data_IF_294614374431
#
_entry.id   IF_294614374431
#
_cell.length_a   1.000
_cell.length_b   1.000
_cell.length_c   1.000
_cell.angle_alpha   90.00
_cell.angle_beta   90.00
_cell.angle_gamma   90.00
#
_symmetry.space_group_name_H-M   'P 1'
#
loop_
_entity.id
_entity.type
_entity.pdbx_description
1 polymer ?
#
# COMPACT_ATOMS: atom_id res chain seq x y z
N UNK A 1 -0.48 -19.67 -3.80
CA UNK A 1 -0.36 -18.48 -2.12
C UNK A 1 -1.82 -17.99 -3.14
N UNK A 2 -3.11 -17.22 -2.97
CA UNK A 2 -4.01 -16.73 -3.80
C UNK A 2 -3.62 -15.29 -3.57
N UNK A 3 -3.22 -14.09 -4.11
CA UNK A 3 -3.01 -12.63 -4.16
C UNK A 3 -4.76 -12.09 -3.90
N UNK A 4 -4.84 -11.97 -2.86
CA UNK A 4 -6.01 -11.33 -3.25
C UNK A 4 -5.91 -9.63 -3.53
N UNK A 5 -6.65 -9.11 -4.16
CA UNK A 5 -7.38 -8.01 -4.52
C UNK A 5 -7.57 -6.89 -4.10
N UNK A 6 -7.49 -6.34 -3.32
CA UNK A 6 -7.80 -5.26 -2.61
C UNK A 6 -8.80 -3.78 -3.20
N UNK A 7 -9.84 -3.77 -2.85
CA UNK A 7 -9.96 -2.06 -3.61
C UNK A 7 -9.21 -0.91 -2.51
N UNK A 8 -9.48 0.55 -3.24
CA UNK A 8 -8.82 1.40 -2.41
C UNK A 8 -9.56 1.45 -0.94
N UNK A 9 -10.99 1.69 -0.83
CA UNK A 9 -11.84 1.74 0.35
C UNK A 9 -10.97 0.51 1.18
N UNK A 10 -10.47 -0.62 0.72
CA UNK A 10 -10.10 -1.83 1.69
C UNK A 10 -8.43 -1.27 2.00
N UNK A 11 -7.50 -1.26 1.19
CA UNK A 11 -6.67 -0.39 1.31
C UNK A 11 -6.27 0.40 2.62
N UNK A 12 -7.52 1.32 2.40
CA UNK A 12 -7.51 2.63 3.57
C UNK A 12 -8.00 1.84 5.02
N UNK A 13 -9.13 0.70 4.74
CA UNK A 13 -9.30 0.11 5.91
C UNK A 13 -8.08 -0.65 6.74
N UNK A 14 -7.20 -1.30 6.40
CA UNK A 14 -6.01 -2.01 6.60
C UNK A 14 -4.75 -1.15 7.03
N UNK A 15 -4.72 -0.19 6.32
CA UNK A 15 -3.43 1.06 7.23
C UNK A 15 -3.83 1.74 7.99
N UNK A 16 -5.54 1.94 8.29
CA UNK A 16 -6.23 2.65 8.94
C UNK A 16 -5.63 4.34 8.96
N UNK A 17 -5.00 4.57 7.75
CA UNK A 17 -4.60 5.97 7.30
C UNK A 17 -6.01 6.49 6.44
N UNK A 18 -5.97 8.53 6.85
CA UNK A 18 -6.93 8.62 5.88
C UNK A 18 -6.88 8.87 4.45
N UNK A 19 -7.87 9.26 3.71
CA UNK A 19 -7.53 8.64 2.44
C UNK A 19 -6.46 9.86 1.56
N UNK A 20 -6.23 11.22 2.23
CA UNK A 20 -5.25 12.42 2.23
C UNK A 20 -3.86 11.63 2.39
N UNK A 21 -3.80 10.98 3.27
CA UNK A 21 -2.20 10.00 3.10
C UNK A 21 -2.08 9.01 2.63
N UNK A 22 -3.17 8.43 2.21
CA UNK A 22 -3.04 7.31 0.77
C UNK A 22 -2.14 7.69 0.00
N UNK A 23 -3.39 9.16 -0.43
CA UNK A 23 -2.78 10.09 -1.28
C UNK A 23 -1.78 10.28 -1.76
N UNK A 24 -1.11 10.87 -0.93
CA UNK A 24 0.39 11.41 -0.31
C UNK A 24 1.49 10.90 -0.59
N UNK A 25 0.90 9.30 -0.01
CA UNK A 25 1.88 8.34 0.02
C UNK A 25 2.30 7.68 -1.75
N UNK A 26 0.56 7.49 -2.84
CA UNK A 26 0.76 7.19 -3.89
C UNK A 26 1.84 7.87 -4.54
N UNK A 27 1.57 9.64 -3.96
CA UNK A 27 1.88 10.51 -5.19
C UNK A 27 3.54 11.13 -4.82
N UNK A 28 3.93 10.61 -3.37
CA UNK A 28 5.31 9.96 -3.08
C UNK A 28 5.93 9.60 -4.02
N UNK A 29 5.76 8.06 -5.02
CA UNK A 29 5.62 6.82 -5.30
C UNK A 29 6.42 5.97 -4.54
N UNK A 30 6.19 5.87 -3.35
CA UNK A 30 6.69 5.44 -2.21
C UNK A 30 4.99 3.92 -2.20
N UNK A 31 4.34 4.35 -2.89
CA UNK A 31 3.23 3.20 -2.54
C UNK A 31 2.80 2.13 -3.78
N UNK A 32 2.49 0.98 -3.52
CA UNK A 32 2.34 0.24 -4.63
C UNK A 32 1.35 0.85 -5.49
N UNK A 33 1.52 0.10 -6.61
CA UNK A 33 0.68 0.49 -8.24
C UNK A 33 -0.20 -0.27 -8.58
N UNK A 34 -1.22 0.49 -8.43
CA UNK A 34 -3.04 -0.15 -8.84
C UNK A 34 -2.49 -0.77 -9.87
N UNK A 35 -3.55 -2.28 -9.82
CA UNK A 35 -3.26 -2.70 -10.71
C UNK A 35 -5.17 -2.46 -11.63
N UNK A 36 -5.03 -1.72 -12.75
CA UNK A 36 -5.93 -1.18 -13.56
C UNK A 36 -6.70 -2.38 -14.90
N UNK A 37 -7.75 -2.83 -14.40
CA UNK A 37 -8.38 -4.04 -15.00
C UNK A 37 -9.06 -3.36 -16.31
N UNK A 38 -9.18 -4.02 -17.41
CA UNK A 38 -9.46 -3.16 -18.58
C UNK A 38 -11.05 -3.31 -18.17
N UNK A 39 -12.02 -2.38 -18.85
CA UNK A 39 -13.00 -2.28 -18.71
C UNK A 39 -13.87 -2.06 -17.45
N UNK A 40 -13.11 -1.42 -16.61
CA UNK A 40 -13.31 -1.60 -14.76
C UNK A 40 -12.65 0.00 -14.59
N UNK A 41 -13.54 1.21 -14.23
CA UNK A 41 -12.86 1.84 -13.61
C UNK A 41 -12.19 2.21 -11.69
N UNK A 42 -11.66 0.76 -11.77
CA UNK A 42 -11.70 0.07 -10.41
C UNK A 42 -9.79 -0.27 -10.49
N UNK A 43 -9.51 0.83 -9.49
CA UNK A 43 -7.97 0.65 -8.68
C UNK A 43 -7.68 -0.43 -7.92
N UNK A 44 -7.09 -1.66 -8.14
CA UNK A 44 -7.07 -2.89 -7.44
C UNK A 44 -5.52 -3.18 -7.25
N UNK A 45 -5.43 -3.70 -5.76
CA UNK A 45 -4.05 -3.38 -5.27
C UNK A 45 -4.06 -5.07 -4.83
N UNK A 46 -2.47 -5.44 -4.97
CA UNK A 46 -2.18 -7.06 -4.58
C UNK A 46 -2.12 -6.98 -3.30
N UNK A 47 -2.57 -7.82 -2.26
CA UNK A 47 -2.60 -8.30 -0.92
C UNK A 47 -1.01 -8.56 -0.40
N UNK A 48 -0.60 -9.22 -1.76
CA UNK A 48 0.71 -9.72 -0.98
C UNK A 48 1.97 -7.94 -1.48
N UNK A 49 1.65 -7.71 -2.30
CA UNK A 49 2.43 -6.07 -2.36
C UNK A 49 2.41 -4.82 -1.25
N UNK A 50 0.78 -5.09 -0.93
CA UNK A 50 0.79 -4.36 0.24
C UNK A 50 0.78 -4.42 1.58
N UNK A 51 1.24 -6.35 1.62
CA UNK A 51 2.17 -6.69 3.23
C UNK A 51 3.25 -6.70 3.11
N UNK A 52 4.13 -6.35 1.73
CA UNK A 52 5.45 -6.34 1.87
C UNK A 52 6.28 -4.88 1.84
N UNK A 53 4.97 -3.88 1.51
CA UNK A 53 5.25 -2.43 1.78
C UNK A 53 5.18 -2.17 3.31
N UNK A 54 3.78 -2.70 3.95
CA UNK A 54 3.91 -2.63 5.02
C UNK A 54 5.47 -2.95 5.86
N UNK A 55 5.62 -4.12 5.28
CA UNK A 55 6.82 -4.75 6.51
C UNK A 55 7.99 -3.87 5.96
N UNK A 56 8.41 -3.40 4.38
CA UNK A 56 9.40 -2.41 4.44
C UNK A 56 9.40 -1.32 5.23
N UNK A 57 7.86 -0.80 5.38
CA UNK A 57 8.15 0.90 6.10
C UNK A 57 8.94 0.39 7.47
N UNK A 58 8.12 -0.90 7.88
CA UNK A 58 8.74 -1.33 9.06
C UNK A 58 9.97 -1.33 9.96
N UNK A 59 10.60 -1.92 8.53
CA UNK A 59 11.74 -2.50 8.33
C UNK A 59 12.78 -0.98 8.59
N UNK A 60 12.30 0.06 7.61
CA UNK A 60 13.13 1.28 7.85
C UNK A 60 13.09 1.86 9.12
N UNK A 61 11.63 1.69 9.69
CA UNK A 61 11.52 2.16 10.88
C UNK A 61 12.60 1.55 11.90
N UNK A 62 12.61 0.85 12.23
CA UNK A 62 14.20 -0.37 12.47
C UNK A 62 15.38 -0.01 12.26
N UNK A 63 16.11 0.27 11.40
CA UNK A 63 17.01 0.28 10.88
C UNK A 63 17.43 1.97 11.33
N UNK A 64 16.62 2.54 11.41
CA UNK A 64 16.53 4.12 11.90
C UNK A 64 17.11 4.18 12.76
N UNK A 65 16.34 3.01 13.69
CA UNK A 65 16.07 2.95 15.08
C UNK A 65 18.25 2.88 15.65
N UNK A 66 18.67 1.61 14.62
CA UNK A 66 19.74 1.23 15.37
C UNK A 66 20.80 1.68 14.82
N UNK A 67 20.81 2.89 14.20
CA UNK A 67 21.99 4.20 14.32
C UNK A 67 22.02 4.83 15.23
N UNK A 68 21.32 4.84 16.21
CA UNK A 68 22.18 5.92 17.73
C UNK A 68 23.03 5.44 18.38
#
# INVERSE_FOLDING_TARGET
MEDTLLKKPDVIKILKIGRNKLYDIINSGQFISPIRLPNTQIDLYSNNELQEWIRQQKDVRDKTTNNQ
#
